data_IF_929607358852
#
_entry.id   IF_929607358852
#
_cell.length_a   1.000
_cell.length_b   1.000
_cell.length_c   1.000
_cell.angle_alpha   90.00
_cell.angle_beta   90.00
_cell.angle_gamma   90.00
#
_symmetry.space_group_name_H-M   'P 1'
#
loop_
_entity.id
_entity.type
_entity.pdbx_description
1 polymer ?
#
# COMPACT_ATOMS: atom_id res chain seq x y z
N UNK A 1 -13.55 -4.23 3.95
CA UNK A 1 -11.98 -3.67 3.60
C UNK A 1 -12.10 -2.57 2.29
N UNK A 2 -10.93 -1.85 2.68
CA UNK A 2 -11.29 -0.20 1.45
C UNK A 2 -11.94 -0.42 0.09
N UNK A 3 -11.27 -1.24 -0.30
CA UNK A 3 -11.22 -2.11 -1.51
C UNK A 3 -12.52 -2.14 -2.18
N UNK A 4 -13.16 -3.07 -0.91
CA UNK A 4 -14.44 -3.74 -1.42
C UNK A 4 -15.61 -2.70 -0.86
N UNK A 5 -15.06 -1.60 -0.24
CA UNK A 5 -16.25 -0.30 0.10
C UNK A 5 -16.08 0.69 -0.91
N UNK A 6 -15.42 1.12 -0.92
CA UNK A 6 -14.93 2.50 -2.54
C UNK A 6 -14.62 1.69 -3.71
N UNK A 7 -14.31 0.41 -3.65
CA UNK A 7 -13.80 0.02 -5.44
C UNK A 7 -14.37 0.34 -6.51
N UNK A 8 -15.48 1.14 -6.78
CA UNK A 8 -15.65 1.97 -7.79
C UNK A 8 -15.00 3.80 -8.25
N UNK A 9 -14.65 3.60 -6.87
CA UNK A 9 -13.85 5.36 -6.69
C UNK A 9 -12.64 5.00 -6.74
N UNK A 10 -11.72 3.72 -6.36
CA UNK A 10 -10.52 3.12 -6.40
C UNK A 10 -10.06 2.63 -7.96
N UNK A 11 -9.85 3.46 -8.72
CA UNK A 11 -9.37 3.08 -10.61
C UNK A 11 -7.97 2.40 -10.25
N UNK A 12 -7.13 2.69 -9.43
CA UNK A 12 -6.09 1.83 -9.17
C UNK A 12 -4.99 2.38 -7.81
N UNK A 13 -4.50 1.26 -7.14
CA UNK A 13 -3.76 1.51 -6.39
C UNK A 13 -2.50 1.00 -6.10
N UNK A 14 -1.37 1.40 -6.13
CA UNK A 14 0.04 1.09 -6.15
C UNK A 14 0.76 0.92 -4.68
N UNK A 15 1.90 -0.11 -4.01
CA UNK A 15 2.93 0.50 -2.90
C UNK A 15 3.72 -0.57 -2.84
N UNK A 16 4.96 -0.34 -2.44
CA UNK A 16 6.26 -0.75 -1.31
C UNK A 16 5.84 -0.77 0.07
N UNK A 17 5.65 -1.91 0.29
CA UNK A 17 5.80 -2.22 2.29
C UNK A 17 7.11 -2.70 2.59
N UNK A 18 7.08 -2.14 3.27
CA UNK A 18 8.30 -3.04 5.01
C UNK A 18 7.58 -3.46 5.82
N UNK A 19 7.65 -5.13 5.66
CA UNK A 19 7.02 -5.73 7.20
C UNK A 19 8.25 -5.49 8.07
N UNK A 20 7.62 -5.88 9.48
CA UNK A 20 8.59 -6.19 10.31
C UNK A 20 9.22 -7.77 10.35
N UNK A 21 10.72 -7.88 10.21
CA UNK A 21 11.21 -9.10 10.59
C UNK A 21 11.18 -9.50 9.03
N UNK A 22 10.95 -9.07 7.81
CA UNK A 22 11.58 -9.07 6.82
C UNK A 22 12.14 -8.22 6.01
N UNK A 23 13.37 -8.21 5.30
CA UNK A 23 14.25 -8.09 4.22
C UNK A 23 13.86 -7.65 3.07
N UNK A 24 12.95 -8.69 2.16
CA UNK A 24 12.09 -8.00 1.19
C UNK A 24 11.69 -7.29 1.09
N UNK A 25 11.29 -6.41 -0.08
CA UNK A 25 10.41 -5.50 -0.14
C UNK A 25 9.05 -6.23 -1.06
N UNK A 26 7.85 -5.37 -0.34
CA UNK A 26 6.55 -6.07 -1.10
C UNK A 26 6.10 -5.16 -1.88
N UNK A 27 5.77 -5.92 -2.70
CA UNK A 27 5.07 -4.88 -4.03
C UNK A 27 3.65 -5.24 -4.23
N UNK A 28 2.91 -4.20 -3.81
CA UNK A 28 1.68 -4.27 -3.76
C UNK A 28 1.14 -3.52 -5.15
N UNK A 29 -0.38 -4.05 -5.59
CA UNK A 29 -0.96 -3.35 -7.16
C UNK A 29 -2.44 -3.90 -6.26
N UNK A 30 -3.47 -2.89 -6.82
CA UNK A 30 -4.85 -3.23 -7.12
C UNK A 30 -5.60 -2.63 -8.44
N UNK A 31 -6.43 -3.04 -8.84
CA UNK A 31 -7.00 -2.33 -9.90
C UNK A 31 -8.51 -2.51 -9.88
N UNK A 32 -9.42 -1.80 -10.13
CA UNK A 32 -10.36 -1.56 -9.02
C UNK A 32 -10.77 -2.38 -8.11
N UNK A 33 -10.99 -3.74 -7.68
CA UNK A 33 -11.28 -5.18 -6.97
C UNK A 33 -10.49 -5.93 -7.21
N UNK A 34 -9.76 -6.21 -8.02
CA UNK A 34 -8.59 -7.38 -7.43
C UNK A 34 -7.35 -6.46 -7.48
N UNK A 35 -7.00 -6.97 -6.70
CA UNK A 35 -5.18 -6.82 -5.34
C UNK A 35 -4.76 -8.08 -5.72
N UNK A 36 -3.35 -7.70 -5.54
CA UNK A 36 -2.12 -8.61 -5.86
C UNK A 36 -0.73 -7.86 -5.51
N UNK A 37 -0.18 -8.98 -4.83
CA UNK A 37 1.18 -8.12 -4.54
C UNK A 37 2.45 -9.59 -4.18
N UNK A 38 3.52 -9.47 -4.16
CA UNK A 38 4.77 -10.49 -4.03
C UNK A 38 5.51 -9.88 -3.28
N UNK A 39 6.69 -10.97 -2.56
CA UNK A 39 7.80 -10.13 -2.13
C UNK A 39 8.68 -10.38 -3.68
N UNK A 40 9.22 -9.09 -3.64
CA UNK A 40 10.52 -8.16 -4.44
C UNK A 40 11.62 -8.66 -3.90
N UNK A 41 12.90 -8.14 -4.52
CA UNK A 41 14.48 -7.99 -4.10
C UNK A 41 14.49 -7.61 -2.66
N UNK A 42 15.62 -8.20 -2.17
CA UNK A 42 15.88 -7.20 -0.80
C UNK A 42 15.90 -5.95 -0.94
N UNK A 43 15.69 -5.00 0.18
CA UNK A 43 15.89 -3.89 0.53
C UNK A 43 17.25 -3.49 0.46
N UNK A 44 17.41 -2.19 -0.59
CA UNK A 44 18.87 -1.86 -0.69
C UNK A 44 18.98 -1.60 1.08
N UNK A 45 20.63 -1.72 0.85
CA UNK A 45 21.73 -1.06 2.00
C UNK A 45 21.98 0.49 2.14
N UNK A 46 21.22 0.90 3.51
CA UNK A 46 20.99 2.38 3.71
C UNK A 46 20.04 2.88 3.13
N UNK A 47 19.15 2.13 2.42
CA UNK A 47 17.60 2.61 1.98
C UNK A 47 16.69 2.71 3.44
N UNK A 48 15.77 3.55 3.54
CA UNK A 48 14.78 3.43 4.59
C UNK A 48 14.10 2.99 4.46
N UNK A 49 13.69 2.05 5.07
CA UNK A 49 12.46 1.02 5.17
C UNK A 49 11.09 1.55 5.00
N UNK A 50 10.82 2.62 4.34
CA UNK A 50 9.54 3.45 4.31
C UNK A 50 8.57 2.73 3.26
N UNK A 51 7.65 2.70 4.10
CA UNK A 51 6.35 2.00 3.23
C UNK A 51 5.93 2.91 2.24
N UNK A 52 5.35 3.19 0.91
CA UNK A 52 4.96 3.82 -0.10
C UNK A 52 3.43 3.07 -0.59
N UNK A 53 2.50 4.11 -0.45
CA UNK A 53 1.07 3.58 -1.12
C UNK A 53 0.75 4.87 -2.19
N UNK A 54 0.35 4.81 -3.44
CA UNK A 54 -0.34 5.76 -4.52
C UNK A 54 -1.94 4.89 -4.43
N UNK A 55 -2.34 5.89 -3.96
CA UNK A 55 -3.94 5.90 -4.54
C UNK A 55 -4.67 6.90 -5.77
N UNK A 56 -5.10 5.97 -6.69
CA UNK A 56 -5.54 6.79 -8.19
C UNK A 56 -7.28 6.63 -8.31
N UNK A 57 -8.07 7.58 -8.03
CA UNK A 57 -9.71 7.45 -7.71
C UNK A 57 -9.77 8.79 -7.96
N UNK A 58 -11.44 9.30 -7.43
CA UNK A 58 -12.68 9.67 -7.15
C UNK A 58 -12.60 10.09 -6.06
N UNK A 59 -13.03 11.43 -6.11
CA UNK A 59 -13.33 11.76 -4.33
C UNK A 59 -12.68 10.99 -3.23
N UNK A 60 -11.36 10.75 -3.10
CA UNK A 60 -10.71 10.17 -2.34
C UNK A 60 -10.09 11.52 -1.20
N UNK A 61 -10.88 10.93 -0.27
CA UNK A 61 -10.73 11.46 1.45
C UNK A 61 -9.11 10.60 1.59
N UNK A 62 -7.85 12.03 1.40
CA UNK A 62 -7.02 11.86 1.88
C UNK A 62 -6.49 12.19 3.39
N UNK A 63 -7.25 12.66 4.15
CA UNK A 63 -7.15 11.84 5.72
C UNK A 63 -7.75 10.79 6.49
N UNK A 64 -8.75 10.25 5.59
CA UNK A 64 -9.04 9.00 5.91
C UNK A 64 -8.06 8.01 5.85
N UNK A 65 -7.38 7.83 4.17
CA UNK A 65 -6.69 7.26 3.47
C UNK A 65 -5.05 7.56 4.51
N UNK A 66 -4.81 8.47 4.65
CA UNK A 66 -3.59 8.78 5.67
C UNK A 66 -3.72 7.66 6.66
N UNK A 67 -4.77 7.96 7.86
CA UNK A 67 -5.15 7.16 8.93
C UNK A 67 -5.12 5.90 8.83
N UNK A 68 -5.83 5.70 8.23
CA UNK A 68 -6.08 3.90 8.02
C UNK A 68 -4.61 3.67 7.73
N UNK A 69 -3.87 3.94 6.46
CA UNK A 69 -2.71 3.56 6.19
C UNK A 69 -1.43 3.55 7.47
N UNK A 70 -1.31 4.52 8.02
CA UNK A 70 -0.15 5.37 9.34
C UNK A 70 -1.26 4.30 10.34
N UNK A 71 -2.58 3.38 10.62
CA UNK A 71 -2.81 2.88 11.68
C UNK A 71 -2.20 1.38 11.67
N UNK A 72 -1.70 1.34 10.50
CA UNK A 72 -1.36 -0.05 9.87
C UNK A 72 0.12 -0.45 10.12
N UNK A 73 0.94 0.93 10.69
CA UNK A 73 2.49 0.27 10.64
C UNK A 73 2.70 -0.09 11.80
N UNK A 74 3.75 -0.83 12.09
CA UNK A 74 4.20 -2.11 13.05
C UNK A 74 4.74 -0.88 14.09
N UNK A 75 4.93 -1.16 15.55
CA UNK A 75 5.69 -0.45 16.58
C UNK A 75 7.29 -0.20 16.29
#
# INVERSE_FOLDING_TARGET
MLLQDKGADLLRTKGILYYANEDRRFAFQAVHMIADGDFIGLAKEGDPKTSRLVFIGRNLNRPQLRRGFEGCAAD
#
